data_IF_724398472303
#
_entry.id   IF_724398472303
#
_cell.length_a   1.000
_cell.length_b   1.000
_cell.length_c   1.000
_cell.angle_alpha   90.00
_cell.angle_beta   90.00
_cell.angle_gamma   90.00
#
_symmetry.space_group_name_H-M   'P 1'
#
loop_
_entity.id
_entity.type
_entity.pdbx_description
1 polymer ?
#
# COMPACT_ATOMS: atom_id res chain seq x y z
N UNK A 1 24.87 -39.58 -12.35
CA UNK A 1 24.28 -40.61 -13.59
C UNK A 1 22.92 -41.60 -12.67
N UNK A 2 21.92 -40.74 -12.67
CA UNK A 2 21.19 -41.49 -13.06
C UNK A 2 19.77 -40.62 -13.52
N UNK A 3 19.22 -41.01 -14.55
CA UNK A 3 17.88 -40.93 -15.59
C UNK A 3 16.46 -41.33 -15.07
N UNK A 4 15.97 -40.60 -14.75
CA UNK A 4 14.44 -41.21 -14.49
C UNK A 4 13.48 -40.43 -15.49
N UNK A 5 12.93 -41.08 -16.49
CA UNK A 5 11.78 -40.49 -17.23
C UNK A 5 10.33 -40.96 -16.81
N UNK A 6 9.91 -40.55 -16.79
CA UNK A 6 8.09 -40.61 -16.15
C UNK A 6 7.11 -40.20 -17.71
N UNK A 7 6.55 -41.18 -17.96
CA UNK A 7 5.64 -40.67 -19.27
C UNK A 7 4.42 -40.12 -19.38
N UNK A 8 3.47 -39.69 -19.88
CA UNK A 8 2.61 -39.38 -20.09
C UNK A 8 1.61 -40.22 -21.01
N UNK A 9 1.00 -40.70 -20.28
CA UNK A 9 -0.75 -41.43 -20.81
C UNK A 9 -1.38 -40.87 -21.68
N UNK A 10 -1.42 -40.08 -22.69
CA UNK A 10 -2.23 -39.87 -23.57
C UNK A 10 -3.87 -40.64 -23.35
N UNK A 11 -4.94 -40.24 -22.88
CA UNK A 11 -6.71 -41.04 -23.40
C UNK A 11 -6.78 -39.90 -24.33
N UNK A 12 -6.85 -40.75 -25.50
CA UNK A 12 -8.44 -40.17 -26.53
C UNK A 12 -9.57 -40.52 -26.10
N UNK A 13 -10.79 -40.04 -26.10
CA UNK A 13 -12.19 -40.36 -25.92
C UNK A 13 -12.93 -39.53 -27.54
N UNK A 14 -13.22 -40.60 -27.83
CA UNK A 14 -13.73 -40.18 -29.55
C UNK A 14 -14.66 -39.21 -29.68
N UNK A 15 -15.30 -38.71 -30.17
CA UNK A 15 -16.63 -38.13 -30.88
C UNK A 15 -17.85 -38.82 -30.43
N UNK A 16 -19.18 -37.78 -30.53
CA UNK A 16 -20.22 -37.93 -30.59
C UNK A 16 -20.59 -36.97 -31.08
N UNK A 17 -21.03 -36.30 -32.44
CA UNK A 17 -21.10 -35.30 -33.17
C UNK A 17 -22.91 -35.38 -32.92
N UNK A 18 -24.12 -33.94 -32.37
CA UNK A 18 -24.78 -33.80 -32.20
C UNK A 18 -25.42 -32.46 -32.55
N UNK A 19 -25.51 -31.95 -33.87
CA UNK A 19 -25.72 -31.08 -34.80
C UNK A 19 -26.91 -30.64 -33.88
N UNK A 20 -27.00 -29.23 -33.04
CA UNK A 20 -28.31 -28.59 -32.86
C UNK A 20 -28.23 -26.99 -33.22
N UNK A 21 -29.78 -26.53 -33.68
CA UNK A 21 -29.11 -25.22 -34.74
C UNK A 21 -28.79 -24.00 -33.89
N UNK A 22 -28.38 -23.09 -34.67
CA UNK A 22 -27.57 -21.94 -33.75
C UNK A 22 -29.02 -21.15 -33.48
N UNK A 23 -29.15 -20.65 -31.89
CA UNK A 23 -29.84 -19.61 -31.57
C UNK A 23 -28.78 -18.32 -31.15
N UNK A 24 -28.87 -17.37 -31.89
CA UNK A 24 -28.02 -16.29 -31.70
C UNK A 24 -28.80 -15.79 -30.36
N UNK A 25 -27.62 -16.04 -29.14
CA UNK A 25 -28.75 -15.76 -28.13
C UNK A 25 -27.00 -14.39 -28.08
N UNK A 26 -28.07 -12.98 -28.54
CA UNK A 26 -27.60 -11.67 -27.74
C UNK A 26 -27.44 -11.83 -26.29
N UNK A 27 -26.20 -11.51 -25.94
CA UNK A 27 -25.49 -11.29 -24.33
C UNK A 27 -25.90 -9.78 -24.23
N UNK A 28 -27.12 -9.80 -24.00
CA UNK A 28 -27.72 -8.51 -23.33
C UNK A 28 -27.39 -7.96 -22.42
N UNK A 29 -26.25 -7.17 -22.01
CA UNK A 29 -25.83 -6.52 -21.09
C UNK A 29 -27.48 -5.95 -20.11
N UNK A 30 -27.32 -6.12 -18.93
CA UNK A 30 -28.38 -6.05 -17.86
C UNK A 30 -28.84 -4.63 -18.26
N UNK A 31 -29.54 -4.27 -18.89
CA UNK A 31 -30.02 -2.83 -18.78
C UNK A 31 -30.90 -2.50 -17.20
N UNK A 32 -29.97 -1.37 -16.99
CA UNK A 32 -30.90 -1.11 -15.46
C UNK A 32 -32.03 -0.34 -16.07
N UNK A 33 -33.11 -1.45 -15.70
CA UNK A 33 -34.98 -1.16 -15.88
C UNK A 33 -35.12 -0.65 -14.36
N UNK A 34 -35.69 0.61 -14.78
CA UNK A 34 -36.00 1.20 -13.24
C UNK A 34 -37.77 0.72 -13.63
N UNK A 35 -38.31 -0.35 -12.73
CA UNK A 35 -39.60 -0.84 -12.59
C UNK A 35 -40.60 -0.35 -11.32
N UNK A 36 -41.87 0.88 -11.66
CA UNK A 36 -42.58 1.52 -10.54
C UNK A 36 -43.60 0.56 -10.07
N UNK A 37 -42.83 -0.65 -9.73
CA UNK A 37 -43.85 -1.25 -8.61
C UNK A 37 -42.82 -1.92 -7.72
N UNK A 38 -42.92 -0.76 -6.78
CA UNK A 38 -42.23 -1.22 -5.18
C UNK A 38 -41.38 -2.57 -5.39
N UNK A 39 -40.80 -3.25 -5.97
CA UNK A 39 -40.02 -4.46 -5.98
C UNK A 39 -38.41 -3.92 -6.35
N UNK A 40 -37.57 -4.34 -5.25
CA UNK A 40 -36.19 -3.94 -4.78
C UNK A 40 -35.44 -4.91 -6.08
N UNK A 41 -34.96 -3.88 -6.72
CA UNK A 41 -33.98 -3.91 -7.59
C UNK A 41 -32.67 -3.80 -7.55
N UNK A 42 -31.81 -5.51 -7.15
CA UNK A 42 -30.64 -4.28 -7.12
C UNK A 42 -29.75 -4.23 -8.00
N UNK A 43 -29.27 -2.71 -7.62
CA UNK A 43 -28.91 -1.67 -8.54
C UNK A 43 -27.53 -2.12 -8.55
N UNK A 44 -26.49 -2.36 -9.46
CA UNK A 44 -25.24 -2.72 -9.83
C UNK A 44 -24.29 -1.73 -8.89
N UNK A 45 -23.92 -2.26 -7.33
CA UNK A 45 -22.93 -0.83 -6.87
C UNK A 45 -21.89 -0.27 -8.12
N UNK A 46 -22.05 -0.60 -8.69
CA UNK A 46 -21.02 -0.43 -9.94
C UNK A 46 -21.22 0.96 -10.95
N UNK A 47 -22.54 0.58 -10.95
CA UNK A 47 -23.17 1.67 -12.16
C UNK A 47 -22.79 3.22 -11.91
N UNK A 48 -22.46 3.43 -11.02
CA UNK A 48 -22.02 4.84 -10.58
C UNK A 48 -20.69 5.43 -10.31
N UNK A 49 -19.67 4.51 -10.82
CA UNK A 49 -18.53 4.76 -10.67
C UNK A 49 -18.18 5.64 -11.68
N UNK A 50 -17.23 6.84 -11.35
CA UNK A 50 -16.60 8.16 -12.02
C UNK A 50 -15.19 8.12 -11.52
N UNK A 51 -15.12 9.01 -12.23
CA UNK A 51 -13.14 9.47 -11.95
C UNK A 51 -13.37 11.02 -12.13
N UNK A 52 -14.32 11.52 -11.99
CA UNK A 52 -14.42 12.88 -11.56
C UNK A 52 -14.56 13.53 -10.53
N UNK A 53 -14.34 12.77 -9.10
CA UNK A 53 -14.02 13.51 -8.04
C UNK A 53 -12.91 14.41 -7.74
N UNK A 54 -13.15 15.47 -6.75
CA UNK A 54 -12.08 16.14 -6.36
C UNK A 54 -11.50 16.04 -5.18
N UNK A 55 -11.77 15.11 -4.20
CA UNK A 55 -11.33 14.74 -3.13
C UNK A 55 -11.91 13.67 -2.68
N UNK A 56 -10.66 12.63 -1.81
CA UNK A 56 -10.76 11.37 -1.57
C UNK A 56 -10.05 11.84 -0.23
N UNK A 57 -10.07 10.49 0.47
CA UNK A 57 -9.56 10.61 1.71
C UNK A 57 -9.35 8.85 2.12
N UNK A 58 -8.31 8.47 2.45
CA UNK A 58 -8.27 6.85 3.11
C UNK A 58 -7.45 6.72 4.19
N UNK A 59 -7.99 5.47 4.83
CA UNK A 59 -7.51 5.16 5.71
C UNK A 59 -7.30 3.55 5.64
N UNK A 60 -5.88 3.22 6.18
CA UNK A 60 -5.41 2.07 5.94
C UNK A 60 -4.40 1.53 7.22
N UNK A 61 -4.69 0.12 7.25
CA UNK A 61 -3.61 -0.89 7.97
C UNK A 61 -1.68 -0.48 6.94
N UNK A 62 -1.14 -0.41 7.67
CA UNK A 62 0.28 -0.18 7.07
C UNK A 62 1.51 -1.06 7.95
N UNK A 63 1.99 -1.97 6.77
CA UNK A 63 3.62 -2.78 7.50
C UNK A 63 4.82 -2.15 7.11
N UNK A 64 5.89 -2.10 7.68
CA UNK A 64 7.05 -1.63 7.07
C UNK A 64 8.07 -2.53 7.76
N UNK A 65 9.10 -3.01 6.50
CA UNK A 65 9.98 -3.76 7.13
C UNK A 65 11.54 -2.57 7.16
N UNK A 66 12.30 -2.70 7.63
CA UNK A 66 13.29 -1.49 7.86
C UNK A 66 14.27 -1.49 9.29
N UNK A 67 15.44 -1.13 8.24
CA UNK A 67 16.28 -1.56 9.52
C UNK A 67 16.86 -0.28 10.20
N UNK A 68 17.07 -1.00 11.90
CA UNK A 68 16.85 0.21 12.65
C UNK A 68 18.54 0.84 13.24
N UNK A 69 19.60 0.02 12.52
CA UNK A 69 20.69 0.95 12.40
C UNK A 69 21.49 0.04 11.19
N UNK A 70 22.43 1.00 10.77
CA UNK A 70 23.45 0.74 9.52
C UNK A 70 23.72 -0.81 9.36
N UNK A 71 24.71 -0.74 10.87
CA UNK A 71 25.52 -2.61 10.89
C UNK A 71 24.27 -3.80 11.32
N UNK A 72 23.00 -3.07 11.32
CA UNK A 72 21.94 -4.32 12.21
C UNK A 72 21.95 -5.46 10.97
N UNK A 73 21.83 -6.64 10.78
CA UNK A 73 21.56 -7.01 9.90
C UNK A 73 20.07 -7.59 10.03
N UNK A 74 19.83 -7.66 11.18
CA UNK A 74 18.25 -7.85 10.99
C UNK A 74 17.52 -6.72 11.21
N UNK A 75 16.37 -6.83 10.11
CA UNK A 75 15.11 -5.87 10.23
C UNK A 75 14.11 -5.74 11.40
N UNK A 76 13.82 -4.23 11.27
CA UNK A 76 12.47 -4.23 12.31
C UNK A 76 11.16 -3.79 11.13
N UNK A 77 10.55 -5.24 11.77
CA UNK A 77 8.90 -5.26 11.29
C UNK A 77 8.40 -4.20 12.33
N UNK A 78 7.63 -3.24 11.44
CA UNK A 78 6.74 -2.21 12.21
C UNK A 78 5.44 -2.71 11.22
N UNK A 79 4.13 -1.99 12.01
CA UNK A 79 2.90 -1.94 12.05
C UNK A 79 2.22 -0.45 12.47
N UNK A 80 1.45 0.32 11.76
CA UNK A 80 0.97 1.26 11.63
C UNK A 80 -0.31 1.48 10.90
N UNK A 81 -0.61 2.64 10.68
CA UNK A 81 -1.83 3.37 10.54
C UNK A 81 -1.22 4.05 9.09
N UNK A 82 -1.58 4.09 7.74
CA UNK A 82 -1.83 4.95 6.83
C UNK A 82 -3.21 5.98 6.57
N UNK A 83 -2.97 7.21 6.93
CA UNK A 83 -3.90 8.23 6.55
C UNK A 83 -3.69 9.21 4.91
N UNK A 84 -4.04 9.07 4.44
CA UNK A 84 -3.99 9.77 3.12
C UNK A 84 -5.04 10.66 2.88
N UNK A 85 -5.18 11.89 2.16
CA UNK A 85 -6.07 12.81 1.42
C UNK A 85 -5.83 13.12 0.15
N UNK A 86 -6.26 13.13 -0.55
CA UNK A 86 -5.73 13.23 -1.97
C UNK A 86 -6.70 14.75 -2.65
N UNK A 87 -5.90 15.72 -3.20
CA UNK A 87 -7.18 16.36 -4.38
C UNK A 87 -6.19 16.61 -5.77
N UNK A 88 -7.63 16.17 -6.26
CA UNK A 88 -7.11 16.01 -8.03
C UNK A 88 -7.47 17.24 -8.72
N UNK A 89 -6.25 17.84 -9.12
CA UNK A 89 -6.12 19.40 -9.75
C UNK A 89 -6.79 19.04 -11.57
N UNK A 90 -6.76 17.92 -11.84
CA UNK A 90 -7.11 17.33 -13.21
C UNK A 90 -7.70 15.99 -13.55
N UNK A 91 -8.02 15.31 -14.59
CA UNK A 91 -8.56 13.75 -14.51
C UNK A 91 -7.90 12.81 -14.17
N UNK A 92 -6.87 13.07 -14.23
CA UNK A 92 -5.33 12.54 -14.29
C UNK A 92 -4.17 12.96 -13.15
N UNK A 93 -4.25 14.07 -13.25
CA UNK A 93 -3.04 14.77 -11.89
C UNK A 93 -3.47 14.78 -10.71
N UNK A 94 -3.24 14.51 -9.17
CA UNK A 94 -3.55 15.12 -8.43
C UNK A 94 -2.29 15.26 -7.06
N UNK A 95 -2.47 15.80 -5.96
CA UNK A 95 -1.55 16.09 -4.94
C UNK A 95 -2.33 14.78 -3.89
N UNK A 96 -0.98 14.62 -3.32
CA UNK A 96 -1.67 13.45 -2.48
C UNK A 96 -1.01 14.18 -0.74
N UNK A 97 -1.44 13.75 0.08
CA UNK A 97 -1.02 14.30 1.65
C UNK A 97 -0.89 13.06 2.89
N UNK A 98 0.10 12.35 2.92
CA UNK A 98 0.01 11.19 4.05
C UNK A 98 0.54 11.58 5.04
N UNK A 99 -0.12 10.56 6.18
CA UNK A 99 0.31 10.90 7.31
C UNK A 99 0.85 9.42 7.87
N UNK A 100 1.83 9.04 8.17
CA UNK A 100 2.31 7.55 8.40
C UNK A 100 2.67 7.00 9.52
N UNK A 101 2.31 6.74 11.09
CA UNK A 101 2.72 6.31 11.89
C UNK A 101 3.35 5.10 12.00
N UNK A 102 4.70 4.33 12.36
CA UNK A 102 4.70 3.74 12.14
C UNK A 102 5.31 2.72 13.61
N UNK A 103 4.87 1.74 14.16
CA UNK A 103 5.41 0.80 15.70
C UNK A 103 5.62 -0.15 15.73
N UNK A 104 7.08 -0.51 16.42
CA UNK A 104 6.91 -2.03 16.13
C UNK A 104 8.56 -2.10 17.03
N UNK A 105 9.23 -3.87 16.82
CA UNK A 105 10.46 -4.22 17.59
C UNK A 105 11.78 -4.41 16.28
N UNK A 106 12.76 -3.28 17.15
CA UNK A 106 13.89 -3.60 16.45
C UNK A 106 14.49 -4.69 15.66
N UNK A 107 14.09 -6.04 15.80
CA UNK A 107 14.69 -7.23 15.99
C UNK A 107 15.87 -7.68 16.06
N UNK A 108 16.28 -6.39 16.76
CA UNK A 108 17.19 -6.69 17.06
C UNK A 108 17.85 -7.94 18.26
N UNK A 109 19.29 -9.07 17.96
CA UNK A 109 19.32 -9.89 19.09
C UNK A 109 19.89 -8.95 20.25
N UNK A 110 19.65 -9.91 21.62
CA UNK A 110 19.94 -9.29 23.16
C UNK A 110 21.38 -8.18 22.97
N UNK A 111 21.02 -6.69 23.17
CA UNK A 111 22.66 -6.11 23.22
C UNK A 111 23.12 -6.38 24.34
N UNK A 112 24.58 -5.37 24.49
CA UNK A 112 25.29 -5.12 25.97
C UNK A 112 24.52 -4.73 27.12
N UNK A 113 23.32 -4.10 26.78
CA UNK A 113 22.29 -3.46 27.90
C UNK A 113 21.19 -4.75 28.60
N UNK A 114 21.48 -5.58 27.62
CA UNK A 114 20.73 -7.11 28.13
C UNK A 114 18.94 -6.83 27.70
N UNK A 115 18.92 -6.06 26.45
CA UNK A 115 17.36 -5.46 25.77
C UNK A 115 17.58 -6.20 24.63
N UNK A 116 16.19 -7.12 24.51
CA UNK A 116 15.92 -7.93 23.11
C UNK A 116 15.00 -7.29 22.55
N UNK A 117 15.49 -6.81 21.16
CA UNK A 117 14.33 -6.25 20.34
C UNK A 117 13.96 -4.46 20.99
N UNK A 118 14.89 -3.46 21.07
CA UNK A 118 14.07 -2.33 21.31
C UNK A 118 12.81 -1.70 20.55
N UNK A 119 12.40 -0.93 21.67
CA UNK A 119 11.09 -0.31 20.63
C UNK A 119 11.63 0.58 19.93
N UNK A 120 10.73 0.64 18.32
CA UNK A 120 11.08 1.67 17.46
C UNK A 120 9.79 2.45 16.91
N UNK A 121 9.51 3.85 17.30
CA UNK A 121 8.68 4.46 15.58
C UNK A 121 9.05 5.58 15.04
N UNK A 122 8.22 5.64 14.59
CA UNK A 122 8.38 6.60 13.33
C UNK A 122 6.73 7.37 13.24
N UNK A 123 7.08 8.62 12.67
CA UNK A 123 6.01 9.20 12.03
C UNK A 123 6.28 10.43 10.64
N UNK A 124 5.73 9.85 10.28
CA UNK A 124 6.15 10.30 8.22
C UNK A 124 4.70 11.68 8.00
N UNK A 125 5.07 12.34 7.52
CA UNK A 125 4.30 13.47 6.80
C UNK A 125 4.97 14.33 5.83
N UNK A 126 4.50 13.35 4.37
CA UNK A 126 4.75 13.66 3.12
C UNK A 126 3.71 14.19 2.58
N UNK A 127 3.84 14.69 1.35
CA UNK A 127 2.76 15.19 0.51
C UNK A 127 3.85 14.92 -1.17
N UNK A 128 2.69 14.87 -2.30
CA UNK A 128 3.51 14.96 -3.24
C UNK A 128 2.25 14.66 -4.49
N UNK A 129 2.43 14.98 -5.72
CA UNK A 129 1.62 14.27 -7.25
C UNK A 129 1.36 12.82 -7.27
N UNK A 130 0.25 12.80 -7.68
CA UNK A 130 -0.12 11.38 -7.93
C UNK A 130 -0.95 11.68 -9.15
N UNK A 131 -0.21 10.39 -10.33
CA UNK A 131 -0.91 10.48 -11.19
C UNK A 131 -2.08 8.94 -11.16
N UNK A 132 -3.07 9.35 -11.84
CA UNK A 132 -4.09 8.28 -12.19
C UNK A 132 -3.58 7.27 -13.50
N UNK A 133 -3.33 6.56 -13.35
CA UNK A 133 -3.18 5.40 -14.60
C UNK A 133 -4.02 4.94 -15.75
N UNK A 134 -4.04 4.12 -15.86
CA UNK A 134 -5.67 2.72 -16.31
C UNK A 134 -6.38 2.68 -15.40
N UNK A 135 -7.56 2.56 -15.53
CA UNK A 135 -8.65 2.89 -14.46
C UNK A 135 -9.91 2.14 -15.45
N UNK A 136 -10.39 1.65 -14.93
CA UNK A 136 -12.25 1.14 -15.56
C UNK A 136 -13.40 1.07 -13.92
N UNK A 137 -14.49 0.70 -14.67
CA UNK A 137 -15.19 0.35 -13.24
C UNK A 137 -15.03 -0.20 -12.23
N UNK A 138 -14.24 -1.11 -12.35
CA UNK A 138 -14.19 -2.32 -11.47
C UNK A 138 -12.65 -1.96 -10.62
N UNK A 139 -11.52 -0.91 -10.66
CA UNK A 139 -10.84 -0.63 -10.50
C UNK A 139 -9.44 0.71 -11.07
N UNK A 140 -9.02 0.65 -10.46
CA UNK A 140 -7.62 2.07 -10.88
C UNK A 140 -6.61 1.87 -10.54
N UNK A 141 -5.68 2.06 -10.90
CA UNK A 141 -4.13 2.15 -10.50
C UNK A 141 -3.38 3.91 -10.67
N UNK A 142 -3.06 4.50 -9.79
CA UNK A 142 -2.63 5.49 -9.21
C UNK A 142 -0.87 5.51 -9.04
N UNK A 143 -0.15 6.23 -9.44
CA UNK A 143 1.41 6.35 -9.30
C UNK A 143 1.50 7.67 -7.98
N UNK A 144 2.31 7.29 -7.04
CA UNK A 144 2.82 8.33 -6.64
C UNK A 144 4.24 8.87 -6.09
N UNK A 145 4.61 10.19 -6.14
CA UNK A 145 5.58 10.52 -5.57
C UNK A 145 5.69 11.47 -4.03
N UNK A 146 6.12 10.96 -2.85
CA UNK A 146 5.76 11.78 -1.62
C UNK A 146 7.05 12.75 -1.28
N UNK A 147 7.13 13.44 -0.62
CA UNK A 147 8.11 14.15 -0.40
C UNK A 147 8.06 14.47 1.23
N UNK A 148 8.99 14.50 2.17
CA UNK A 148 8.56 14.89 2.98
C UNK A 148 9.70 14.47 3.97
N UNK A 149 9.37 14.48 5.06
CA UNK A 149 9.65 14.03 6.60
C UNK A 149 9.47 12.79 7.39
N UNK A 150 10.50 12.24 8.08
CA UNK A 150 10.34 11.28 9.47
C UNK A 150 10.58 11.84 10.24
N UNK A 151 9.96 11.38 11.90
CA UNK A 151 10.55 11.69 12.59
C UNK A 151 10.34 9.95 13.10
N UNK A 152 12.00 9.99 13.56
CA UNK A 152 12.20 8.48 13.76
C UNK A 152 12.64 8.69 15.71
N UNK A 153 12.33 7.76 16.62
CA UNK A 153 12.60 7.35 18.02
C UNK A 153 13.17 6.27 18.08
N UNK A 154 14.48 5.91 18.41
CA UNK A 154 14.90 4.44 18.55
C UNK A 154 15.62 4.12 19.82
N UNK A 155 15.11 5.27 21.04
CA UNK A 155 15.53 5.40 22.24
C UNK A 155 14.60 4.70 23.62
N UNK A 156 13.29 4.51 23.35
CA UNK A 156 12.27 4.14 24.10
C UNK A 156 12.45 3.12 25.25
N UNK A 157 13.04 2.31 24.89
CA UNK A 157 13.67 0.86 25.69
C UNK A 157 15.54 1.11 25.96
N UNK A 158 15.90 1.54 25.92
CA UNK A 158 17.21 1.86 25.95
C UNK A 158 17.35 2.19 27.63
N UNK A 159 16.70 2.13 28.76
CA UNK A 159 17.14 3.06 29.68
C UNK A 159 17.67 4.30 29.81
N UNK A 160 17.49 4.84 29.20
CA UNK A 160 18.54 6.27 29.15
C UNK A 160 19.38 6.32 28.71
N UNK A 161 20.25 4.84 27.91
CA UNK A 161 21.44 5.05 27.21
C UNK A 161 21.01 5.26 25.26
N UNK A 162 21.81 6.40 24.69
CA UNK A 162 21.97 6.73 23.89
C UNK A 162 21.63 5.74 22.88
N UNK A 163 20.86 6.00 21.44
CA UNK A 163 21.24 4.93 20.69
C UNK A 163 22.20 4.26 19.94
N UNK A 164 23.32 5.56 19.99
CA UNK A 164 24.60 4.54 19.40
C UNK A 164 25.39 3.81 20.37
N UNK A 165 24.74 3.84 21.30
CA UNK A 165 25.69 2.73 22.34
C UNK A 165 25.22 1.19 21.74
N UNK A 166 23.97 0.81 21.26
CA UNK A 166 23.61 -0.18 20.53
C UNK A 166 23.12 0.00 19.08
N UNK A 167 24.26 0.71 18.31
CA UNK A 167 24.38 0.87 17.04
C UNK A 167 23.15 1.28 16.40
N UNK A 168 22.18 1.84 16.91
CA UNK A 168 20.62 2.11 16.18
C UNK A 168 21.17 4.07 15.39
N UNK A 169 20.11 3.87 14.98
CA UNK A 169 19.92 5.61 14.82
C UNK A 169 19.31 6.58 15.56
N UNK A 170 20.35 7.56 15.56
CA UNK A 170 19.62 8.78 16.83
C UNK A 170 18.28 9.15 16.15
N UNK A 171 17.86 9.67 17.57
CA UNK A 171 16.32 10.59 17.66
C UNK A 171 16.94 11.25 16.44
N UNK A 172 15.54 11.52 15.40
CA UNK A 172 15.99 12.81 14.33
C UNK A 172 14.78 12.89 13.71
N UNK A 173 14.46 14.32 13.19
CA UNK A 173 14.05 14.44 12.05
C UNK A 173 14.62 14.04 10.77
N UNK A 174 14.32 13.09 9.70
CA UNK A 174 15.02 13.12 8.20
C UNK A 174 14.59 13.35 7.14
N UNK A 175 14.93 13.93 6.39
CA UNK A 175 13.89 13.31 5.20
C UNK A 175 13.79 12.13 4.58
N UNK A 176 12.96 12.29 4.10
CA UNK A 176 12.10 10.80 3.19
C UNK A 176 10.88 11.20 2.09
N UNK A 177 11.52 10.03 1.06
CA UNK A 177 10.95 10.42 -0.33
C UNK A 177 10.08 8.73 -0.06
N UNK A 178 8.58 9.05 -0.81
CA UNK A 178 7.95 7.48 -0.74
C UNK A 178 7.90 7.41 -2.24
N UNK A 179 8.21 6.52 -2.96
CA UNK A 179 7.89 6.01 -4.31
C UNK A 179 6.88 4.83 -4.40
N UNK A 180 5.77 4.49 -5.30
CA UNK A 180 4.90 3.55 -5.18
C UNK A 180 3.64 4.12 -6.06
N UNK A 181 2.09 3.47 -5.48
CA UNK A 181 1.10 3.89 -5.58
C UNK A 181 -0.06 2.57 -5.35
N UNK A 182 -1.15 3.32 -5.86
CA UNK A 182 -2.68 2.25 -4.77
C UNK A 182 -2.74 1.43 -6.29
N UNK A 183 -3.45 0.35 -5.94
CA UNK A 183 -4.25 -0.67 -6.51
C UNK A 183 -5.57 -0.41 -5.82
N UNK A 184 -6.70 0.14 -6.45
CA UNK A 184 -8.11 0.56 -5.90
C UNK A 184 -8.77 -0.83 -6.95
N UNK A 185 -9.61 -1.32 -6.06
CA UNK A 185 -10.80 -2.05 -6.48
C UNK A 185 -11.92 -1.85 -5.64
N UNK A 186 -12.77 -0.91 -6.73
CA UNK A 186 -14.04 -0.25 -6.46
C UNK A 186 -15.28 -1.15 -5.96
N UNK A 187 -15.82 -0.83 -4.98
CA UNK A 187 -16.47 -1.35 -4.39
C UNK A 187 -18.25 -0.98 -4.67
N UNK A 188 -18.02 0.56 -4.35
CA UNK A 188 -19.13 1.11 -4.87
C UNK A 188 -18.80 2.41 -5.82
N UNK A 189 -19.79 3.47 -5.92
CA UNK A 189 -19.45 4.95 -6.82
C UNK A 189 -18.75 5.57 -5.48
N UNK A 190 -18.48 5.38 -4.33
CA UNK A 190 -18.21 6.17 -3.53
C UNK A 190 -16.85 5.26 -2.46
N UNK A 191 -17.38 3.67 -2.37
CA UNK A 191 -16.39 3.00 -1.35
C UNK A 191 -15.63 2.28 -2.32
N UNK A 192 -13.78 2.28 -2.30
CA UNK A 192 -12.71 1.66 -2.93
C UNK A 192 -12.19 0.93 -1.71
N UNK A 193 -11.76 -0.18 -1.98
CA UNK A 193 -10.74 -0.99 -1.16
C UNK A 193 -9.43 -0.62 -2.15
N UNK A 194 -8.24 -0.44 -1.05
CA UNK A 194 -7.07 0.08 -1.66
C UNK A 194 -6.06 -0.71 -1.27
N UNK A 195 -5.09 -1.04 -2.08
CA UNK A 195 -3.54 -1.29 -1.73
C UNK A 195 -2.88 -1.03 -2.07
N UNK A 196 -1.78 -0.31 -0.93
CA UNK A 196 -0.45 0.54 -1.60
C UNK A 196 1.04 -0.11 -1.12
N UNK A 197 1.37 -0.76 -1.89
CA UNK A 197 3.43 -1.07 -2.34
C UNK A 197 3.92 0.28 -2.54
N UNK A 198 5.04 0.44 -1.35
CA UNK A 198 5.20 2.35 -1.56
C UNK A 198 6.70 1.30 -1.09
N UNK A 199 8.02 2.20 -1.79
CA UNK A 199 9.16 2.04 -1.78
C UNK A 199 9.44 3.75 -0.85
N UNK A 200 10.34 3.21 0.54
CA UNK A 200 10.62 4.22 0.99
C UNK A 200 11.95 4.31 1.76
N UNK A 201 12.18 5.67 0.90
CA UNK A 201 14.00 6.09 1.19
C UNK A 201 13.76 7.05 2.29
N UNK A 202 14.67 7.20 3.11
CA UNK A 202 14.93 7.66 4.34
C UNK A 202 16.48 7.75 4.77
N UNK A 203 17.27 9.28 5.40
CA UNK A 203 18.28 9.59 5.55
C UNK A 203 18.55 9.15 6.68
N UNK A 204 19.13 8.61 7.64
CA UNK A 204 19.30 8.62 8.96
C UNK A 204 20.29 8.73 9.43
N UNK A 205 20.86 9.58 10.58
CA UNK A 205 22.45 9.24 10.77
C UNK A 205 22.18 8.81 12.04
N UNK A 206 23.50 9.07 12.68
CA UNK A 206 24.14 7.76 13.66
C UNK A 206 25.30 8.77 13.83
N UNK A 207 25.51 8.69 15.27
CA UNK A 207 26.56 9.59 15.99
C UNK A 207 27.39 8.32 16.78
N UNK A 208 28.50 8.15 16.11
CA UNK A 208 29.72 7.01 16.62
C UNK A 208 31.32 8.04 16.17
N UNK A 209 31.69 8.88 17.52
CA UNK A 209 32.43 10.09 17.30
C UNK A 209 32.66 11.21 15.96
N UNK A 210 32.30 10.12 14.98
CA UNK A 210 31.56 10.98 13.70
C UNK A 210 30.28 10.72 13.22
N UNK A 211 29.85 11.88 12.57
CA UNK A 211 28.13 11.59 12.52
C UNK A 211 28.44 10.72 10.96
N UNK A 212 28.11 9.64 10.97
CA UNK A 212 27.63 8.86 9.95
C UNK A 212 26.30 9.20 9.12
N UNK A 213 26.04 9.25 7.94
CA UNK A 213 24.93 9.28 7.06
C UNK A 213 24.66 8.16 6.34
N UNK A 214 23.33 7.45 6.94
CA UNK A 214 22.77 6.28 5.41
C UNK A 214 21.70 6.70 4.95
N UNK A 215 21.54 6.87 3.72
CA UNK A 215 19.93 6.47 3.22
C UNK A 215 19.77 4.51 2.93
N UNK A 216 18.84 4.29 3.71
CA UNK A 216 18.32 3.42 3.14
C UNK A 216 16.75 2.99 2.76
N UNK A 217 16.80 2.11 1.36
CA UNK A 217 15.66 2.40 0.68
C UNK A 217 14.58 1.06 1.42
N UNK A 218 13.59 0.74 2.27
CA UNK A 218 12.86 0.57 2.55
C UNK A 218 11.24 -0.14 2.03
N UNK A 219 11.00 -1.39 2.43
CA UNK A 219 9.19 -1.53 1.84
C UNK A 219 8.04 -1.15 2.71
N UNK A 220 7.35 -0.59 2.33
CA UNK A 220 6.43 -1.06 2.58
C UNK A 220 4.96 -1.29 2.37
N UNK A 221 3.78 -1.90 2.82
CA UNK A 221 2.51 -2.09 2.11
C UNK A 221 1.21 -1.53 3.12
N UNK A 222 0.70 -0.73 2.51
CA UNK A 222 -0.78 -0.38 3.46
C UNK A 222 -2.20 -1.23 2.71
N UNK A 223 -3.06 -1.25 3.14
CA UNK A 223 -4.28 -2.02 3.08
C UNK A 223 -5.55 -1.07 3.46
N UNK A 224 -6.59 -1.11 3.22
CA UNK A 224 -7.61 -0.65 3.62
C UNK A 224 -8.97 0.40 2.82
N UNK A 225 -9.22 1.18 2.89
CA UNK A 225 -10.08 1.91 2.26
C UNK A 225 -10.39 3.25 2.32
N UNK A 226 -10.79 3.76 0.63
CA UNK A 226 -10.61 5.18 0.45
C UNK A 226 -12.29 5.03 0.57
N UNK A 227 -12.60 6.63 0.40
CA UNK A 227 -13.83 7.53 0.33
C UNK A 227 -13.83 8.41 -0.73
N UNK A 228 -14.11 8.32 -2.04
CA UNK A 228 -14.23 9.30 -2.73
C UNK A 228 -15.52 10.36 -2.50
N UNK A 229 -15.37 11.97 -2.26
CA UNK A 229 -16.46 12.45 -2.18
C UNK A 229 -16.69 13.08 -3.89
N UNK A 230 -18.00 12.83 -4.39
CA UNK A 230 -18.41 13.34 -5.67
C UNK A 230 -18.94 14.59 -5.47
N UNK A 231 -18.24 15.09 -6.89
CA UNK A 231 -18.63 16.59 -7.03
C UNK A 231 -20.07 16.48 -7.14
N UNK A 232 -20.76 17.37 -6.00
CA UNK A 232 -22.48 17.84 -6.33
C UNK A 232 -22.24 18.60 -7.98
N UNK A 233 -23.51 18.07 -8.84
CA UNK A 233 -23.99 18.75 -10.06
C UNK A 233 -24.70 19.89 -9.27
#
# INVERSE_FOLDING_TARGET
MLCLSAGVGAHAQSSSSQTAPAAAGQTSEPTDQTTTNGTYIPTNPLSGVTYDNRYDVSVRMAYRHMKAGPNLLQGANLGGIDLSGSYWLTKRWGVEGSFRPYFGTSGAGTNNLNIKGPFVSEYFFTAGPEWLGPHNKHGDLIAHVLLGGVSGNFEKDLRGAPPSAVAFYNNQIAPAVIMGGHMDLNRSARWVFRITPDAILTRYGINYGSKITQTDVNFAISVGVEYKFRKKR
#
